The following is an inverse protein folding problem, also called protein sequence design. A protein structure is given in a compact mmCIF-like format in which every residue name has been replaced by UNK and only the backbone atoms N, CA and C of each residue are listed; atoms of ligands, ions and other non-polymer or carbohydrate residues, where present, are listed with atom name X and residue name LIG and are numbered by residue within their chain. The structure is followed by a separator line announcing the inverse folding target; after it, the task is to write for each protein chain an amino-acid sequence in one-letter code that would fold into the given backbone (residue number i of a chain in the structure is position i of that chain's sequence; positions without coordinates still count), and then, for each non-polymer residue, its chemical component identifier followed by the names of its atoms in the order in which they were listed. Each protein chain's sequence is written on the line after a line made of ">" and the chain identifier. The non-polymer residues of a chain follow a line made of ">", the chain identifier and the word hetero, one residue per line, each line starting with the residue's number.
data_IF_637628900210
#
_entry.id   IF_637628900210
#
_cell.length_a   1.000
_cell.length_b   1.000
_cell.length_c   1.000
_cell.angle_alpha   90.00
_cell.angle_beta   90.00
_cell.angle_gamma   90.00
#
_symmetry.space_group_name_H-M   'P 1'
#
loop_
_entity.id
_entity.type
_entity.pdbx_description
1 polymer ?
#
# COMPACT_ATOMS: atom_id res chain seq x y z
N UNK A 1 9.53 -19.56 9.37
CA UNK A 1 10.28 -17.41 9.26
C UNK A 1 8.89 -16.92 9.98
N UNK A 2 9.49 -15.94 10.41
CA UNK A 2 8.86 -14.45 10.61
C UNK A 2 8.42 -13.62 9.63
N UNK A 3 7.12 -13.17 8.79
CA UNK A 3 7.31 -12.27 7.55
C UNK A 3 6.06 -11.29 8.02
N UNK A 4 6.89 -10.08 7.60
CA UNK A 4 6.10 -8.47 7.19
C UNK A 4 5.13 -8.59 5.86
N UNK A 5 4.32 -8.61 5.36
CA UNK A 5 3.74 -7.90 4.31
C UNK A 5 4.02 -6.12 4.74
N UNK A 6 4.26 -5.08 3.12
CA UNK A 6 4.11 -4.27 3.02
C UNK A 6 3.49 -4.12 2.02
N UNK A 7 1.80 -3.34 2.09
CA UNK A 7 1.31 -3.23 0.67
C UNK A 7 0.57 -2.03 1.18
N UNK A 8 -0.60 -1.77 0.43
CA UNK A 8 -1.71 -0.94 0.57
C UNK A 8 -2.97 -1.41 0.89
N UNK A 9 -2.27 -1.68 2.09
CA UNK A 9 -3.25 -2.27 2.85
C UNK A 9 -4.50 -1.82 3.60
N UNK A 10 -3.95 -0.44 3.44
CA UNK A 10 -4.94 0.50 4.28
C UNK A 10 -5.67 1.67 3.41
N UNK A 11 -5.41 1.50 1.93
CA UNK A 11 -6.19 1.67 0.61
C UNK A 11 -7.10 1.34 1.09
N UNK A 12 -8.64 2.08 0.80
CA UNK A 12 -9.98 1.41 1.09
C UNK A 12 -10.89 0.96 -0.37
N UNK A 13 -9.58 0.16 -1.23
CA UNK A 13 -9.54 -0.27 -2.26
C UNK A 13 -9.85 -2.34 -2.21
N UNK A 14 -10.76 -2.26 -3.13
CA UNK A 14 -10.95 -4.30 -2.84
C UNK A 14 -9.66 -4.98 -3.09
N UNK A 15 -9.17 -4.66 -3.98
CA UNK A 15 -8.10 -5.26 -4.79
C UNK A 15 -7.03 -5.39 -3.86
N UNK A 16 -6.63 -3.79 -3.51
CA UNK A 16 -5.80 -4.02 -2.46
C UNK A 16 -5.84 -4.91 -1.34
N UNK A 17 -7.09 -4.89 -0.24
CA UNK A 17 -7.10 -5.23 1.01
C UNK A 17 -7.65 -6.66 1.04
N UNK A 18 -8.04 -7.19 -0.38
CA UNK A 18 -8.10 -8.61 -0.88
C UNK A 18 -6.97 -9.37 -0.99
N UNK A 19 -6.52 -9.41 -1.96
CA UNK A 19 -4.89 -9.57 -2.17
C UNK A 19 -3.74 -9.60 -0.76
N UNK A 20 -4.06 -8.36 -0.09
CA UNK A 20 -3.27 -8.32 0.77
C UNK A 20 -3.88 -9.68 1.99
N UNK A 21 -4.71 -9.72 2.28
CA UNK A 21 -5.48 -11.09 3.23
C UNK A 21 -5.49 -12.14 2.35
N UNK A 22 -5.25 -12.33 0.90
CA UNK A 22 -5.25 -13.61 0.60
C UNK A 22 -3.85 -14.02 0.55
N UNK A 23 -3.05 -13.19 0.02
CA UNK A 23 -1.50 -13.42 0.14
C UNK A 23 -0.75 -13.50 2.29
N UNK A 24 -1.75 -13.16 3.10
CA UNK A 24 -1.33 -13.41 4.26
C UNK A 24 -1.65 -14.94 4.91
N UNK A 25 -2.93 -15.23 4.45
CA UNK A 25 -3.75 -16.58 4.60
C UNK A 25 -2.99 -17.35 3.91
N UNK A 26 -2.48 -17.62 2.61
CA UNK A 26 -1.88 -18.46 2.08
C UNK A 26 -0.67 -18.46 2.68
N UNK A 27 0.46 -17.50 3.15
CA UNK A 27 1.58 -17.64 3.43
C UNK A 27 1.41 -18.02 5.20
N UNK A 28 0.17 -18.15 5.73
CA UNK A 28 -0.18 -18.23 6.83
C UNK A 28 -0.02 -20.31 6.99
N UNK A 29 -1.00 -20.37 6.07
CA UNK A 29 -1.54 -21.94 5.41
C UNK A 29 -0.36 -22.75 5.24
N UNK A 30 1.28 -22.45 4.46
CA UNK A 30 2.35 -22.59 4.34
C UNK A 30 3.12 -22.96 5.32
N UNK A 31 2.71 -22.29 6.82
CA UNK A 31 3.48 -22.62 8.35
C UNK A 31 4.53 -21.35 8.89
N UNK A 32 4.06 -20.40 8.18
CA UNK A 32 4.92 -19.18 8.08
C UNK A 32 4.30 -18.29 9.39
N UNK A 33 4.57 -17.56 10.08
CA UNK A 33 4.67 -16.54 11.24
C UNK A 33 4.44 -15.13 10.19
N UNK A 34 3.51 -14.80 10.13
CA UNK A 34 3.14 -13.62 8.61
C UNK A 34 2.00 -12.46 9.97
N UNK A 35 2.33 -10.90 9.67
CA UNK A 35 1.90 -9.89 10.03
C UNK A 35 1.90 -8.92 8.66
N UNK A 36 0.90 -8.03 9.26
CA UNK A 36 1.10 -7.12 7.53
C UNK A 36 1.25 -5.74 8.48
N UNK A 37 2.48 -5.04 7.64
CA UNK A 37 2.81 -4.03 8.97
C UNK A 37 2.15 -2.91 8.75
N UNK A 38 1.51 -2.20 9.48
CA UNK A 38 0.57 -1.45 9.63
C UNK A 38 0.89 0.08 9.39
N UNK A 39 2.26 0.04 7.95
CA UNK A 39 2.42 1.79 7.50
C UNK A 39 1.55 2.32 6.35
N UNK A 40 1.07 3.74 7.16
CA UNK A 40 0.13 4.05 7.02
C UNK A 40 0.73 5.49 6.70
N UNK A 41 1.29 5.81 5.20
CA UNK A 41 1.71 7.13 4.87
C UNK A 41 0.40 7.81 4.38
N UNK A 42 0.80 9.40 4.33
CA UNK A 42 -0.83 10.15 4.37
C UNK A 42 -1.29 9.87 2.80
N UNK A 43 -0.17 9.48 1.84
CA UNK A 43 -0.55 9.40 0.08
C UNK A 43 -1.66 8.37 0.06
N UNK A 44 -1.95 7.66 1.03
CA UNK A 44 -2.77 6.10 0.85
C UNK A 44 -3.90 6.50 1.86
N UNK A 45 -3.98 7.55 2.91
CA UNK A 45 -4.80 7.90 3.70
C UNK A 45 -5.39 8.75 2.86
N UNK A 46 -5.46 10.44 2.52
CA UNK A 46 -6.16 11.50 1.92
C UNK A 46 -6.75 11.06 1.26
N UNK A 47 -6.81 10.17 -0.07
CA UNK A 47 -8.13 9.83 -1.02
C UNK A 47 -9.10 8.92 -0.09
N UNK A 48 -8.57 8.69 0.51
CA UNK A 48 -10.26 7.93 1.33
C UNK A 48 -11.01 8.69 2.28
N UNK A 49 -10.51 9.62 2.88
CA UNK A 49 -10.69 10.98 3.83
C UNK A 49 -12.62 10.36 3.89
N UNK A 50 -13.22 10.38 5.12
CA UNK A 50 -15.03 10.06 4.77
C UNK A 50 -15.28 11.79 3.98
N UNK A 51 -14.65 12.72 4.97
CA UNK A 51 -15.01 14.25 4.26
C UNK A 51 -13.99 15.12 3.51
N UNK A 52 -14.29 15.69 2.52
CA UNK A 52 -13.56 16.45 2.00
C UNK A 52 -14.19 17.28 0.28
N UNK A 53 -14.15 18.36 0.75
CA UNK A 53 -14.87 19.46 0.38
C UNK A 53 -13.96 19.68 -1.13
N UNK A 54 -12.50 19.52 -1.47
CA UNK A 54 -12.12 19.62 -1.98
C UNK A 54 -11.89 18.72 -3.32
N UNK A 55 -12.65 17.68 -3.13
CA UNK A 55 -12.59 16.28 -3.93
C UNK A 55 -13.55 16.39 -5.26
N UNK A 56 -14.06 16.92 -5.56
CA UNK A 56 -14.84 17.31 -6.49
C UNK A 56 -14.27 18.50 -7.20
N UNK A 57 -12.83 18.92 -7.51
CA UNK A 57 -12.91 20.25 -8.28
C UNK A 57 -13.60 20.48 -9.33
N UNK A 58 -13.87 19.39 -9.81
CA UNK A 58 -14.66 19.95 -11.64
C UNK A 58 -15.92 21.22 -11.26
N UNK A 59 -16.48 21.39 -10.45
CA UNK A 59 -17.89 21.86 -10.36
C UNK A 59 -17.36 23.12 -9.45
N UNK A 60 -17.11 24.63 -10.53
CA UNK A 60 -17.16 25.21 -10.05
C UNK A 60 -18.28 26.23 -9.17
N UNK A 61 -19.10 25.74 -8.80
CA UNK A 61 -19.82 26.24 -7.50
C UNK A 61 -19.82 25.35 -6.17
N UNK A 62 -19.14 26.13 -5.38
CA UNK A 62 -18.99 26.00 -3.97
C UNK A 62 -20.29 25.39 -3.49
N UNK A 63 -21.06 25.66 -3.47
CA UNK A 63 -22.96 25.13 -3.14
C UNK A 63 -23.07 23.67 -3.61
N UNK A 64 -22.75 23.48 -5.32
CA UNK A 64 -22.81 22.30 -5.93
C UNK A 64 -21.78 21.36 -5.07
N UNK A 65 -20.99 21.56 -4.96
CA UNK A 65 -20.30 20.98 -4.14
C UNK A 65 -20.22 20.22 -2.42
N UNK A 66 -20.76 21.50 -1.68
CA UNK A 66 -21.14 21.30 -0.49
C UNK A 66 -22.41 19.91 -0.50
N UNK A 67 -23.74 20.10 -1.51
CA UNK A 67 -24.63 19.16 -1.87
C UNK A 67 -24.26 17.85 -2.04
N UNK A 68 -23.65 17.93 -3.14
CA UNK A 68 -22.77 16.47 -3.53
C UNK A 68 -22.05 15.90 -2.32
N UNK A 69 -21.15 16.19 -1.25
CA UNK A 69 -20.71 16.05 -0.63
C UNK A 69 -21.61 15.37 0.67
N UNK A 70 -22.65 16.03 0.86
CA UNK A 70 -23.43 15.82 1.85
C UNK A 70 -24.39 14.37 1.11
N UNK A 71 -24.68 14.43 0.00
CA UNK A 71 -25.46 13.01 -0.23
C UNK A 71 -24.53 11.85 -0.54
N UNK A 72 -23.32 12.35 -0.66
CA UNK A 72 -22.78 10.89 -0.87
C UNK A 72 -21.92 10.71 0.40
N UNK A 73 -21.96 11.77 1.93
CA UNK A 73 -21.62 11.20 2.52
C UNK A 73 -22.01 10.07 3.76
N UNK A 74 -23.13 9.50 3.62
CA UNK A 74 -23.64 8.28 4.36
C UNK A 74 -22.89 7.13 3.58
N UNK A 75 -23.21 7.28 2.12
CA UNK A 75 -22.59 5.84 1.53
C UNK A 75 -21.11 5.78 1.82
N UNK A 76 -20.39 6.77 1.31
CA UNK A 76 -19.06 6.74 1.88
C UNK A 76 -18.54 6.36 3.44
N UNK A 77 -19.18 6.78 4.54
CA UNK A 77 -19.28 6.36 6.24
C UNK A 77 -19.38 4.93 6.06
N UNK A 78 -20.43 4.27 5.72
CA UNK A 78 -20.93 2.82 5.50
C UNK A 78 -19.41 1.72 4.86
N UNK A 79 -19.14 2.60 3.56
CA UNK A 79 -17.92 2.07 2.87
C UNK A 79 -16.60 1.91 3.49
N UNK A 80 -16.22 2.86 4.74
CA UNK A 80 -15.35 3.39 5.05
C UNK A 80 -15.15 2.27 6.73
N UNK A 81 -16.55 2.43 6.98
CA UNK A 81 -16.51 1.58 8.22
C UNK A 81 -16.33 0.14 7.85
N UNK A 82 -16.57 -0.67 6.71
CA UNK A 82 -16.95 -1.92 6.34
C UNK A 82 -15.60 -2.16 6.15
N UNK A 83 -14.98 -1.11 5.26
CA UNK A 83 -12.76 -1.44 5.20
C UNK A 83 -12.55 -1.20 6.54
N UNK A 84 -12.47 -0.57 7.10
CA UNK A 84 -11.91 0.03 8.61
C UNK A 84 -12.26 -1.55 9.57
N UNK A 85 -13.69 -1.97 9.38
CA UNK A 85 -13.66 -3.29 10.32
C UNK A 85 -12.86 -4.20 9.85
N UNK A 86 -12.98 -4.76 8.52
CA UNK A 86 -12.69 -5.63 7.91
C UNK A 86 -10.73 -5.49 7.66
N UNK A 87 -10.36 -4.40 7.26
CA UNK A 87 -9.06 -4.34 7.88
C UNK A 87 -8.77 -4.81 9.49
N UNK A 88 -9.25 -4.23 10.39
CA UNK A 88 -8.98 -4.45 11.50
C UNK A 88 -8.95 -5.80 12.39
N UNK A 89 -10.08 -6.53 11.55
CA UNK A 89 -10.49 -7.75 12.24
C UNK A 89 -10.00 -9.13 11.15
N UNK A 90 -9.67 -8.80 10.41
CA UNK A 90 -9.23 -9.88 9.55
C UNK A 90 -7.40 -9.93 8.71
N UNK A 91 -6.80 -8.87 9.28
CA UNK A 91 -5.30 -8.18 8.70
C UNK A 91 -4.74 -8.64 10.12
N UNK A 92 -3.72 -9.48 10.05
CA UNK A 92 -3.08 -9.71 11.33
C UNK A 92 -1.81 -8.47 11.72
N UNK A 93 -2.44 -7.08 11.99
CA UNK A 93 -1.28 -5.89 11.98
C UNK A 93 -0.17 -6.27 12.52
N UNK A 94 0.74 -5.35 12.43
CA UNK A 94 1.65 -4.88 13.47
C UNK A 94 0.96 -4.06 14.77
N UNK A 95 1.94 -3.75 15.68
CA UNK A 95 1.18 -2.90 16.76
C UNK A 95 1.45 -1.58 16.45
N UNK A 96 2.62 -1.33 15.91
CA UNK A 96 3.49 0.10 15.30
C UNK A 96 3.24 0.06 14.10
N UNK A 97 3.00 1.55 13.64
CA UNK A 97 2.93 2.36 12.46
C UNK A 97 4.14 2.23 11.65
N UNK A 98 5.13 1.91 12.40
CA UNK A 98 6.62 1.95 11.84
C UNK A 98 7.09 0.45 11.21
N UNK A 99 7.94 0.35 10.45
CA UNK A 99 8.20 -0.79 10.18
C UNK A 99 9.74 -1.53 11.37
N UNK A 100 9.18 -2.66 11.29
CA UNK A 100 9.93 -3.38 12.36
C UNK A 100 10.73 -4.14 11.68
N UNK A 101 11.92 -4.34 12.48
CA UNK A 101 13.48 -5.12 12.20
C UNK A 101 13.02 -6.71 12.48
N UNK A 102 12.48 -7.02 13.01
CA UNK A 102 11.82 -8.29 13.63
C UNK A 102 11.38 -9.44 12.62
N UNK A 103 11.63 -9.01 11.70
CA UNK A 103 11.21 -9.77 10.35
C UNK A 103 12.16 -10.82 9.86
N UNK A 104 11.91 -11.98 9.23
CA UNK A 104 13.10 -12.61 9.12
C UNK A 104 13.28 -12.54 6.91
N UNK A 105 11.66 -12.49 6.67
CA UNK A 105 11.73 -11.63 5.42
C UNK A 105 10.50 -10.93 5.27
N UNK A 106 10.72 -10.02 4.54
CA UNK A 106 9.98 -8.33 3.70
C UNK A 106 9.30 -8.65 2.17
N UNK A 107 8.00 -8.75 2.69
CA UNK A 107 7.28 -9.17 0.74
C UNK A 107 6.56 -7.95 0.65
N UNK A 108 7.47 -6.69 -0.24
CA UNK A 108 6.59 -5.50 -0.76
C UNK A 108 5.52 -5.88 -2.02
N UNK A 109 4.39 -5.61 -1.98
CA UNK A 109 3.84 -5.32 -3.29
C UNK A 109 2.10 -5.58 -2.83
N UNK A 110 1.00 -5.88 -3.25
CA UNK A 110 1.18 -6.30 -5.25
C UNK A 110 0.39 -4.63 -5.46
N UNK A 111 0.54 -4.59 -7.12
CA UNK A 111 0.05 -3.70 -7.87
C UNK A 111 1.06 -2.57 -7.11
N UNK A 112 0.39 -1.46 -8.00
CA UNK A 112 1.16 0.40 -7.95
C UNK A 112 1.92 0.28 -6.62
N UNK A 113 2.34 -0.14 -5.86
CA UNK A 113 2.89 0.28 -4.67
C UNK A 113 4.86 1.15 -5.52
N UNK A 114 5.21 1.10 -6.71
CA UNK A 114 5.81 2.05 -7.29
C UNK A 114 5.11 2.66 -8.35
N UNK A 115 4.37 2.96 -8.49
CA UNK A 115 3.68 4.06 -9.02
C UNK A 115 4.02 5.46 -8.67
N UNK A 116 4.52 6.45 -8.98
CA UNK A 116 5.22 7.38 -8.45
C UNK A 116 3.92 8.62 -8.17
N UNK A 117 2.51 8.41 -9.20
CA UNK A 117 1.25 9.32 -9.12
C UNK A 117 0.79 8.97 -8.21
N UNK A 118 0.42 7.25 -7.60
CA UNK A 118 -0.07 7.24 -5.91
C UNK A 118 0.62 7.54 -4.95
N UNK A 119 2.03 7.19 -4.82
CA UNK A 119 2.63 7.57 -3.91
C UNK A 119 3.04 8.77 -3.91
N UNK A 120 2.93 9.84 -4.72
CA UNK A 120 3.38 11.05 -4.54
C UNK A 120 4.93 10.89 -4.95
N UNK A 121 5.81 10.61 -5.48
CA UNK A 121 7.01 10.31 -5.83
C UNK A 121 7.61 8.83 -5.04
N UNK A 122 9.04 8.83 -5.06
CA UNK A 122 9.50 7.71 -4.76
C UNK A 122 9.60 7.30 -3.18
N UNK A 123 8.47 6.39 -2.69
CA UNK A 123 8.27 6.32 -1.42
C UNK A 123 9.76 5.09 -0.96
N UNK A 124 10.68 5.26 -0.50
CA UNK A 124 12.42 4.36 0.10
C UNK A 124 11.18 3.16 0.92
N UNK A 125 10.69 3.31 1.44
CA UNK A 125 10.04 1.51 2.30
C UNK A 125 9.23 0.93 0.76
N UNK A 126 9.06 1.19 0.44
CA UNK A 126 8.50 -0.06 -0.91
C UNK A 126 9.63 -0.33 -1.93
N UNK A 127 10.50 -0.16 -1.77
CA UNK A 127 11.95 -0.56 -2.63
C UNK A 127 12.90 -1.03 -1.23
N UNK A 128 12.67 -1.32 -0.39
CA UNK A 128 13.46 -2.20 0.93
C UNK A 128 13.66 -1.39 1.89
N UNK A 129 14.43 0.36 1.34
CA UNK A 129 14.93 1.18 1.84
C UNK A 129 14.49 1.88 3.75
N UNK A 130 14.87 0.84 4.23
CA UNK A 130 14.62 0.50 5.61
C UNK A 130 15.46 1.82 6.82
N UNK A 131 14.76 2.01 8.36
CA UNK A 131 15.58 3.09 8.81
C UNK A 131 16.35 1.92 9.91
N UNK A 132 16.91 0.68 8.99
CA UNK A 132 17.78 -0.39 9.89
C UNK A 132 18.70 -1.10 8.71
N UNK A 133 19.29 -1.37 8.96
CA UNK A 133 20.37 -2.63 8.09
C UNK A 133 19.59 -4.41 7.80
N UNK A 134 19.88 -4.05 6.16
CA UNK A 134 19.02 -5.44 5.74
C UNK A 134 19.15 -6.41 6.05
N UNK A 135 21.08 -6.53 6.67
CA UNK A 135 21.63 -7.58 7.43
C UNK A 135 21.14 -8.82 6.33
N UNK A 136 20.91 -10.02 7.24
CA UNK A 136 20.24 -11.18 6.40
C UNK A 136 18.54 -11.68 6.16
N UNK A 137 18.12 -10.60 6.39
CA UNK A 137 16.46 -10.19 6.12
C UNK A 137 16.91 -10.63 4.57
N UNK A 138 15.05 -10.93 4.03
CA UNK A 138 15.02 -11.42 2.41
C UNK A 138 14.38 -10.52 1.93
N UNK A 139 14.02 -9.72 1.19
CA UNK A 139 13.30 -8.98 0.99
C UNK A 139 12.84 -9.41 -0.40
N UNK A 140 11.16 -9.41 -1.07
CA UNK A 140 10.74 -10.00 -1.57
C UNK A 140 9.48 -9.06 -2.72
N UNK A 141 9.80 -8.63 -3.70
CA UNK A 141 8.71 -7.63 -4.51
C UNK A 141 7.96 -9.24 -5.14
N UNK A 142 6.66 -8.95 -4.48
CA UNK A 142 5.53 -9.87 -4.85
C UNK A 142 4.27 -9.12 -5.78
N UNK A 143 4.11 -9.72 -6.80
CA UNK A 143 3.16 -8.94 -8.04
C UNK A 143 3.34 -7.32 -8.08
N UNK A 144 4.50 -6.85 -8.09
CA UNK A 144 4.81 -4.92 -8.03
C UNK A 144 5.01 -4.52 -9.29
N UNK A 145 3.82 -3.36 -9.19
CA UNK A 145 3.31 -2.90 -10.85
C UNK A 145 3.91 -1.56 -11.08
N UNK A 146 4.12 -0.87 -12.31
CA UNK A 146 4.21 0.87 -11.93
C UNK A 146 3.90 0.71 -12.92
N UNK A 147 2.89 2.18 -13.22
CA UNK A 147 2.00 2.39 -14.40
C UNK A 147 3.14 3.76 -14.57
N UNK A 148 3.58 3.50 -16.05
CA UNK A 148 4.45 3.91 -15.96
C UNK A 148 4.10 4.44 -18.08
N UNK A 149 3.80 5.30 -18.78
CA UNK A 149 4.04 5.39 -20.06
C UNK A 149 4.98 5.60 -20.54
N UNK A 150 6.06 6.89 -19.93
CA UNK A 150 7.52 6.67 -20.06
C UNK A 150 8.08 6.92 -18.83
N UNK A 151 9.79 6.56 -18.85
CA UNK A 151 10.32 6.91 -17.79
C UNK A 151 11.44 7.79 -18.20
N UNK A 152 12.19 8.38 -17.02
CA UNK A 152 13.12 9.25 -17.33
C UNK A 152 14.05 8.76 -17.01
N UNK A 153 15.53 9.28 -17.63
CA UNK A 153 16.58 8.19 -17.62
C UNK A 153 17.40 8.13 -16.06
N UNK A 154 16.84 9.60 -15.22
CA UNK A 154 17.03 9.18 -13.61
C UNK A 154 16.16 8.00 -12.89
N UNK A 155 14.86 8.47 -13.26
CA UNK A 155 13.64 7.12 -12.68
C UNK A 155 14.62 5.67 -12.86
N UNK A 156 14.91 5.69 -14.32
CA UNK A 156 15.53 3.93 -14.87
C UNK A 156 16.44 3.71 -13.94
N UNK A 157 17.48 4.77 -13.86
CA UNK A 157 18.60 4.28 -12.69
C UNK A 157 18.43 4.06 -11.41
N UNK A 158 17.51 4.92 -11.31
CA UNK A 158 16.72 4.68 -9.41
C UNK A 158 16.17 3.56 -9.17
N UNK A 159 15.20 2.89 -10.46
CA UNK A 159 14.53 1.38 -9.82
C UNK A 159 15.37 0.20 -10.60
N UNK A 160 16.61 0.47 -11.40
CA UNK A 160 17.51 -0.72 -11.07
C UNK A 160 18.51 -0.36 -9.96
N UNK A 161 18.48 0.30 -10.11
CA UNK A 161 19.39 0.51 -8.58
C UNK A 161 18.55 -0.56 -7.48
N UNK A 162 16.78 -0.05 -7.46
CA UNK A 162 16.47 -0.27 -6.15
C UNK A 162 15.83 -1.86 -6.06
N UNK A 163 16.14 -2.00 -7.76
CA UNK A 163 15.58 -4.05 -7.52
C UNK A 163 16.82 -4.60 -7.55
N UNK A 164 17.88 -4.23 -7.32
CA UNK A 164 19.08 -5.15 -7.28
C UNK A 164 18.89 -5.43 -5.00
N UNK A 165 17.75 -4.48 -4.68
CA UNK A 165 17.49 -4.65 -3.25
C UNK A 165 17.10 -5.87 -2.69
N UNK A 166 16.07 -6.47 -3.92
CA UNK A 166 15.25 -7.20 -3.76
C UNK A 166 16.14 -8.92 -4.34
N UNK A 167 15.72 -9.90 -3.35
CA UNK A 167 16.36 -11.39 -3.59
C UNK A 167 15.59 -11.81 -5.56
N UNK A 168 14.19 -11.16 -5.26
CA UNK A 168 13.13 -11.90 -5.69
C UNK A 168 12.40 -11.12 -5.81
N UNK A 169 11.99 -10.80 -7.64
CA UNK A 169 10.73 -10.22 -7.81
C UNK A 169 10.23 -10.44 -9.10
N UNK A 170 8.79 -10.63 -8.38
CA UNK A 170 7.18 -11.21 -9.31
C UNK A 170 7.09 -9.65 -9.78
N UNK A 171 6.63 -9.45 -11.16
CA UNK A 171 5.61 -8.18 -11.88
C UNK A 171 4.81 -8.51 -12.53
N UNK A 172 3.75 -7.46 -12.34
CA UNK A 172 2.70 -7.60 -13.50
C UNK A 172 2.36 -5.99 -14.18
N UNK A 173 2.78 -6.44 -15.69
CA UNK A 173 2.67 -5.61 -16.54
C UNK A 173 1.00 -5.20 -16.75
N UNK A 174 0.66 -3.80 -16.70
CA UNK A 174 -0.58 -3.31 -16.87
C UNK A 174 -0.55 -2.54 -18.61
#
# INVERSE_FOLDING_TARGET
>A
MRIGILTFHCAHNYGAVLQCYALQETLKAMGHNVKVIDYRPDFLLNPYKIWNINRNKDYNSFFKRLILEYLTLYRRSVRYKAFDSFIKTRLNLTKEQTIPSSFDAYIMGSDQIWNPQITKGFHKPYFGYFDFSKENRKYIAYAASMEASSLTQEEKAFYKKALDNFIQVSQVNR
#
